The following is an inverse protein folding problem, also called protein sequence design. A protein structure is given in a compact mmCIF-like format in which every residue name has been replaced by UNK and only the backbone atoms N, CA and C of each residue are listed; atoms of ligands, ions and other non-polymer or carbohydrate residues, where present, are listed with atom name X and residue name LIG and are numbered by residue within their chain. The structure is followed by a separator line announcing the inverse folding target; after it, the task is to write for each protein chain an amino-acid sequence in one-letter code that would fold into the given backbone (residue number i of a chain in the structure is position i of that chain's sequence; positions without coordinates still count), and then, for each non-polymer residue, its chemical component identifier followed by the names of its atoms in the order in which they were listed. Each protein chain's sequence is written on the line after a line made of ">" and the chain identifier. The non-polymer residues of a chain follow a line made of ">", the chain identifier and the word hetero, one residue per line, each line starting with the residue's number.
data_IF_164418358899
#
_entry.id   IF_164418358899
#
_cell.length_a   1.000
_cell.length_b   1.000
_cell.length_c   1.000
_cell.angle_alpha   90.00
_cell.angle_beta   90.00
_cell.angle_gamma   90.00
#
_symmetry.space_group_name_H-M   'P 1'
#
loop_
_entity.id
_entity.type
_entity.pdbx_description
1 polymer ?
#
# COMPACT_ATOMS: atom_id res chain seq x y z
N UNK A 1 3.56 -0.78 -23.81
CA UNK A 1 4.08 -0.74 -21.99
C UNK A 1 3.29 0.32 -21.42
N UNK A 2 2.07 0.05 -20.54
CA UNK A 2 2.00 1.58 -19.71
C UNK A 2 2.67 1.59 -18.40
N UNK A 3 3.37 2.42 -18.70
CA UNK A 3 3.90 2.92 -16.85
C UNK A 3 3.17 2.51 -16.10
N UNK A 4 3.46 2.44 -14.26
CA UNK A 4 2.92 2.36 -13.43
C UNK A 4 2.86 4.14 -13.01
N UNK A 5 1.27 4.52 -13.19
CA UNK A 5 1.13 5.73 -12.63
C UNK A 5 1.63 6.36 -11.82
N UNK A 6 1.44 5.48 -10.65
CA UNK A 6 2.12 5.75 -9.22
C UNK A 6 3.85 5.60 -9.10
N UNK A 7 4.55 5.23 -9.73
CA UNK A 7 5.90 5.28 -9.50
C UNK A 7 6.58 6.63 -9.06
N UNK A 8 7.09 6.03 -8.30
CA UNK A 8 7.42 7.16 -6.98
C UNK A 8 7.01 7.97 -5.80
N UNK A 9 5.85 7.60 -5.75
CA UNK A 9 4.85 8.69 -4.99
C UNK A 9 4.72 7.45 -3.61
N UNK A 10 4.72 8.27 -3.06
CA UNK A 10 4.91 8.15 -1.13
C UNK A 10 3.62 8.41 -0.91
N UNK A 11 2.83 7.41 0.06
CA UNK A 11 1.76 7.54 0.82
C UNK A 11 2.07 7.47 2.36
N UNK A 12 1.46 8.45 3.14
CA UNK A 12 1.18 8.65 4.07
C UNK A 12 0.50 7.97 5.23
N UNK A 13 0.27 7.67 6.20
CA UNK A 13 -0.25 7.22 7.85
C UNK A 13 -2.07 7.42 7.07
N UNK A 14 -2.16 8.71 7.03
CA UNK A 14 -3.69 9.20 6.64
C UNK A 14 -3.79 8.89 5.30
N UNK A 15 -3.59 8.70 4.28
CA UNK A 15 -3.58 7.89 3.24
C UNK A 15 -3.66 6.33 3.42
N UNK A 16 -3.64 5.82 4.28
CA UNK A 16 -3.37 4.67 4.28
C UNK A 16 -4.15 4.06 5.29
N UNK A 17 -4.49 4.93 6.34
CA UNK A 17 -5.50 4.85 6.69
C UNK A 17 -7.11 5.06 6.56
N UNK A 18 -7.75 5.97 5.33
CA UNK A 18 -8.44 6.32 4.49
C UNK A 18 -8.34 5.54 3.12
N UNK A 19 -7.75 4.39 2.96
CA UNK A 19 -7.44 3.53 2.21
C UNK A 19 -7.42 1.90 2.40
N UNK A 20 -8.03 2.05 3.92
CA UNK A 20 -7.60 1.02 4.74
C UNK A 20 -7.13 -0.13 4.82
N UNK A 21 -5.25 0.12 4.59
CA UNK A 21 -4.43 -0.56 4.72
C UNK A 21 -3.59 -0.61 6.17
N UNK A 22 -3.81 -1.64 6.79
CA UNK A 22 -3.57 -1.81 8.00
C UNK A 22 -2.32 -2.61 8.22
N UNK A 23 -1.23 -2.53 9.33
CA UNK A 23 -0.80 -4.13 9.59
C UNK A 23 -0.66 -4.61 10.25
N UNK A 24 -0.30 -6.06 10.01
CA UNK A 24 -1.47 -6.69 10.51
C UNK A 24 -1.03 -7.29 11.83
N UNK A 25 0.13 -6.69 12.50
CA UNK A 25 0.80 -6.97 13.78
C UNK A 25 0.42 -5.54 14.56
N UNK A 26 0.16 -4.95 14.41
CA UNK A 26 -0.64 -3.82 15.27
C UNK A 26 -1.65 -3.18 15.28
N UNK A 27 -2.73 -3.98 14.55
CA UNK A 27 -3.77 -3.18 13.69
C UNK A 27 -4.28 -1.57 13.53
N UNK A 28 -2.83 -0.96 13.54
CA UNK A 28 -2.53 0.44 12.76
C UNK A 28 -2.39 0.90 11.73
N UNK A 29 -2.91 1.73 10.86
CA UNK A 29 -2.65 1.92 9.61
C UNK A 29 -1.02 1.88 9.48
N UNK A 30 -0.60 1.61 8.42
CA UNK A 30 1.44 1.74 8.22
C UNK A 30 1.66 2.81 8.25
N UNK A 31 3.12 3.26 8.29
CA UNK A 31 3.27 4.49 8.37
C UNK A 31 3.37 5.04 7.58
N UNK A 32 3.83 4.74 5.97
CA UNK A 32 4.37 4.60 4.95
C UNK A 32 4.06 3.78 3.93
N UNK A 33 3.82 3.77 2.85
CA UNK A 33 4.15 3.16 1.33
C UNK A 33 4.59 3.80 0.38
N UNK A 34 5.61 3.12 -0.30
CA UNK A 34 6.60 3.95 -1.25
C UNK A 34 6.30 2.77 -2.53
N UNK A 35 5.93 3.42 -3.59
CA UNK A 35 5.66 3.04 -4.71
C UNK A 35 7.26 3.01 -5.78
N UNK A 36 7.42 2.06 -5.89
CA UNK A 36 8.78 2.06 -6.74
C UNK A 36 8.57 1.12 -7.86
N UNK A 37 9.28 1.49 -9.19
CA UNK A 37 8.65 0.86 -10.55
C UNK A 37 8.32 -0.46 -10.72
N UNK A 38 9.21 -1.60 -9.62
CA UNK A 38 8.84 -3.18 -9.49
C UNK A 38 8.45 -3.47 -8.38
N UNK A 39 8.25 -2.93 -7.07
CA UNK A 39 8.21 -3.23 -5.68
C UNK A 39 7.48 -1.99 -5.36
N UNK A 40 7.04 -2.12 -4.44
CA UNK A 40 6.34 -2.00 -3.05
C UNK A 40 6.81 -1.70 -2.02
N UNK A 41 7.07 -0.56 -1.31
CA UNK A 41 8.40 -0.81 -0.44
C UNK A 41 6.91 -0.45 1.15
N UNK A 42 6.75 -1.21 2.05
CA UNK A 42 5.77 -0.98 3.27
C UNK A 42 7.12 -0.47 4.25
N UNK A 43 6.51 0.43 4.79
CA UNK A 43 7.05 1.09 6.14
C UNK A 43 6.07 0.93 7.25
N UNK A 44 6.68 0.17 8.14
CA UNK A 44 5.49 -0.35 9.77
C UNK A 44 6.34 0.40 10.50
N UNK A 45 5.78 0.22 11.80
CA UNK A 45 6.07 0.67 13.09
C UNK A 45 7.37 0.25 13.53
N UNK A 46 7.43 -1.16 13.29
CA UNK A 46 8.39 -2.38 13.68
C UNK A 46 8.94 -2.93 12.55
N UNK A 47 9.53 -1.96 11.10
CA UNK A 47 10.60 -2.62 10.32
C UNK A 47 9.65 -2.03 9.08
N UNK A 48 10.32 -2.73 7.97
CA UNK A 48 10.39 -2.50 6.71
C UNK A 48 10.18 -3.85 5.99
N UNK A 49 8.51 -3.61 5.30
CA UNK A 49 8.86 -4.82 4.39
C UNK A 49 8.43 -4.54 2.54
N UNK A 50 9.23 -5.27 1.79
CA UNK A 50 9.16 -5.01 0.32
C UNK A 50 8.06 -6.16 -0.47
N UNK A 51 7.69 -5.71 -1.10
CA UNK A 51 6.12 -6.66 -2.09
C UNK A 51 6.68 -6.47 -3.82
N UNK A 52 6.88 -7.68 -4.27
CA UNK A 52 6.90 -7.14 -5.58
C UNK A 52 5.45 -6.96 -6.29
N UNK A 53 5.43 -5.38 -7.42
CA UNK A 53 4.32 -4.67 -7.65
C UNK A 53 3.45 -6.03 -8.87
N UNK A 54 4.28 -7.02 -8.98
CA UNK A 54 3.56 -8.28 -10.18
C UNK A 54 2.74 -9.39 -9.44
N UNK A 55 3.11 -9.31 -7.92
CA UNK A 55 2.40 -10.41 -6.94
C UNK A 55 1.12 -9.86 -6.92
N UNK A 56 0.00 -10.61 -6.59
CA UNK A 56 -1.32 -10.76 -6.25
C UNK A 56 -1.34 -9.69 -5.04
N UNK A 57 -0.83 -9.87 -4.35
CA UNK A 57 -0.47 -9.02 -3.12
C UNK A 57 -0.20 -7.51 -3.61
N UNK A 58 0.48 -6.98 -4.15
CA UNK A 58 1.34 -6.24 -4.66
C UNK A 58 0.05 -5.44 -5.64
N UNK A 59 -0.55 -6.00 -6.40
CA UNK A 59 -1.73 -5.63 -7.27
C UNK A 59 -3.06 -4.89 -6.39
N UNK A 60 -2.99 -5.85 -5.30
CA UNK A 60 -4.16 -5.64 -4.66
C UNK A 60 -4.10 -4.25 -4.12
N UNK A 61 -2.70 -4.02 -3.46
CA UNK A 61 -2.50 -2.51 -2.49
C UNK A 61 -2.11 -1.52 -3.57
N UNK A 62 -1.88 -1.82 -4.84
CA UNK A 62 -1.59 -0.90 -6.05
C UNK A 62 -2.94 -0.29 -6.42
N UNK A 63 -3.77 -1.26 -6.66
CA UNK A 63 -5.72 -1.14 -7.27
C UNK A 63 -6.14 -0.32 -6.01
N UNK A 64 -5.76 -0.33 -4.80
CA UNK A 64 -6.24 0.16 -3.82
C UNK A 64 -5.99 1.77 -3.64
N UNK A 65 -4.82 1.86 -4.18
CA UNK A 65 -3.62 2.79 -3.85
C UNK A 65 -4.41 4.08 -4.93
N UNK A 66 -4.80 3.38 -6.16
CA UNK A 66 -5.38 4.04 -7.41
C UNK A 66 -6.74 4.50 -7.70
N UNK A 67 -7.31 3.48 -7.15
CA UNK A 67 -8.89 3.57 -7.14
C UNK A 67 -9.25 4.35 -5.65
N UNK A 68 -9.69 4.92 -5.56
CA UNK A 68 -9.94 6.37 -4.78
C UNK A 68 -11.52 5.44 -4.35
N UNK A 69 -12.28 5.21 -2.65
CA UNK A 69 -12.87 5.15 -1.96
C UNK A 69 -12.56 3.79 -1.74
N UNK A 70 -12.20 3.61 0.09
CA UNK A 70 -12.33 2.31 0.82
C UNK A 70 -13.52 1.90 1.92
N UNK A 71 -14.51 2.75 1.72
CA UNK A 71 -15.35 2.74 2.61
C UNK A 71 -16.51 1.42 2.58
N UNK A 72 -16.45 0.11 1.90
CA UNK A 72 -17.11 -0.43 1.46
C UNK A 72 -16.36 -2.07 1.45
N UNK A 73 -14.62 -1.35 1.27
CA UNK A 73 -13.64 -2.76 1.04
C UNK A 73 -13.42 -2.76 2.35
N UNK A 74 -13.10 -4.64 1.98
CA UNK A 74 -12.31 -5.15 3.78
C UNK A 74 -10.81 -4.55 3.38
N UNK A 75 -10.30 -4.18 4.87
CA UNK A 75 -8.69 -3.90 4.99
C UNK A 75 -7.79 -5.06 4.41
N UNK A 76 -6.54 -4.50 4.36
CA UNK A 76 -5.53 -5.07 3.36
C UNK A 76 -4.56 -5.04 4.57
N UNK A 77 -4.49 -6.41 5.29
CA UNK A 77 -3.60 -6.57 6.19
C UNK A 77 -2.51 -6.55 5.53
N UNK A 78 -1.06 -6.17 5.85
CA UNK A 78 0.13 -6.10 5.76
C UNK A 78 0.94 -6.35 6.55
#
# INVERSE_FOLDING_TARGET
>A
MTTPVLNGQVFTEDILKDKNIIDKNTGKPLKKIKIEKDKIVVVKEKGEETIPLNSLRGKAIYTRLTTGISEFTEPIYL
#
